data_IF_025349001949
#
_entry.id   IF_025349001949
#
_cell.length_a   1.000
_cell.length_b   1.000
_cell.length_c   1.000
_cell.angle_alpha   90.00
_cell.angle_beta   90.00
_cell.angle_gamma   90.00
#
_symmetry.space_group_name_H-M   'P 1'
#
loop_
_entity.id
_entity.type
_entity.pdbx_description
1 polymer ?
#
# COMPACT_ATOMS: atom_id res chain seq x y z
N UNK A 1 -9.59 7.72 5.70
CA UNK A 1 -8.12 7.79 4.89
C UNK A 1 -7.01 6.81 5.36
N UNK A 2 -6.52 6.14 4.91
CA UNK A 2 -5.22 5.23 5.37
C UNK A 2 -3.97 6.41 4.90
N UNK A 3 -3.65 7.22 5.54
CA UNK A 3 -2.05 8.08 5.98
C UNK A 3 -0.98 7.11 6.43
N UNK A 4 -1.34 6.24 6.74
CA UNK A 4 0.05 5.13 7.50
C UNK A 4 -0.72 3.79 7.91
N UNK A 5 0.72 2.67 7.24
CA UNK A 5 -0.11 1.28 7.51
C UNK A 5 1.54 0.42 8.03
N UNK A 6 1.09 -0.56 8.93
CA UNK A 6 2.11 -1.45 9.29
C UNK A 6 2.16 -2.32 8.44
N UNK A 7 3.61 -2.80 8.68
CA UNK A 7 3.92 -4.05 7.91
C UNK A 7 4.89 -4.50 8.45
N UNK A 8 4.72 -5.74 9.94
CA UNK A 8 5.91 -6.08 10.67
C UNK A 8 6.05 -7.94 10.00
N UNK A 9 7.34 -7.88 9.89
CA UNK A 9 7.81 -8.78 8.99
C UNK A 9 8.82 -10.05 9.75
N UNK A 10 9.58 -9.03 10.94
CA UNK A 10 10.50 -9.94 11.87
C UNK A 10 9.29 -11.00 12.82
N UNK A 11 8.15 -11.03 12.55
CA UNK A 11 7.85 -11.76 13.39
C UNK A 11 7.81 -12.88 12.91
N UNK A 12 7.72 -14.14 13.86
CA UNK A 12 7.61 -15.63 13.41
C UNK A 12 6.02 -16.05 12.51
N UNK A 13 5.27 -15.26 12.86
CA UNK A 13 3.57 -15.21 12.79
C UNK A 13 3.26 -15.24 11.25
N UNK A 14 4.24 -14.54 10.96
CA UNK A 14 3.52 -14.23 8.96
C UNK A 14 4.92 -14.34 8.48
N UNK A 15 4.35 -15.31 8.28
CA UNK A 15 5.08 -16.36 7.04
C UNK A 15 4.78 -15.93 5.50
N UNK A 16 3.93 -15.28 5.40
CA UNK A 16 3.63 -15.01 3.91
C UNK A 16 4.64 -13.65 3.84
N UNK A 17 4.60 -13.06 4.19
CA UNK A 17 5.21 -11.52 4.47
C UNK A 17 6.85 -11.83 4.14
N UNK A 18 7.40 -12.98 5.37
CA UNK A 18 8.42 -12.97 5.13
C UNK A 18 9.40 -14.02 3.37
N UNK A 19 8.48 -14.73 3.13
CA UNK A 19 8.34 -15.41 2.16
C UNK A 19 8.55 -14.09 0.68
N UNK A 20 7.65 -13.37 0.86
CA UNK A 20 7.24 -11.81 -0.18
C UNK A 20 8.81 -11.08 0.04
N UNK A 21 8.97 -10.92 1.51
CA UNK A 21 10.52 -9.74 1.48
C UNK A 21 11.48 -10.83 0.82
N UNK A 22 12.19 -12.20 1.49
CA UNK A 22 12.92 -13.19 0.60
C UNK A 22 13.21 -13.12 -0.50
N UNK A 23 11.61 -12.98 -1.41
CA UNK A 23 11.86 -12.78 -3.15
C UNK A 23 12.33 -11.59 -3.46
N UNK A 24 11.96 -10.37 -2.83
CA UNK A 24 12.43 -9.22 -3.55
C UNK A 24 13.49 -9.06 -3.15
N UNK A 25 14.15 -9.49 -1.59
CA UNK A 25 15.50 -9.41 -1.56
C UNK A 25 16.77 -10.26 -2.35
N UNK A 26 15.94 -11.26 -2.96
CA UNK A 26 16.64 -11.83 -3.98
C UNK A 26 16.89 -11.26 -5.39
N UNK A 27 15.96 -10.82 -5.99
CA UNK A 27 15.70 -10.20 -6.66
C UNK A 27 16.18 -9.29 -7.07
N UNK A 28 15.82 -8.60 -5.90
CA UNK A 28 16.48 -6.69 -6.36
C UNK A 28 17.96 -6.26 -4.97
N UNK A 29 18.34 -7.02 -4.33
CA UNK A 29 19.52 -7.20 -3.55
C UNK A 29 18.83 -6.25 -2.43
N UNK A 30 19.17 -5.38 -1.92
CA UNK A 30 19.66 -4.79 -0.87
C UNK A 30 18.63 -3.62 -0.92
N UNK A 31 17.41 -3.64 -0.33
CA UNK A 31 15.94 -2.58 -1.01
C UNK A 31 16.14 -2.19 0.50
N UNK A 32 15.55 -0.89 0.61
CA UNK A 32 14.90 -0.20 2.02
C UNK A 32 14.18 -0.28 2.34
N UNK A 33 13.71 -1.25 2.36
CA UNK A 33 12.13 -1.75 2.95
C UNK A 33 12.30 -1.91 4.16
N UNK A 34 11.71 -1.56 5.43
CA UNK A 34 11.75 -1.53 6.85
C UNK A 34 10.75 -2.24 7.17
N UNK A 35 10.66 -3.38 8.61
CA UNK A 35 9.66 -3.65 8.99
C UNK A 35 9.31 -2.39 10.13
N UNK A 36 7.42 -2.31 10.24
CA UNK A 36 7.19 -1.35 10.94
C UNK A 36 6.35 -0.57 10.61
N UNK A 37 5.88 0.51 11.10
CA UNK A 37 5.41 1.93 10.31
C UNK A 37 5.68 1.99 9.08
N UNK A 38 4.78 1.92 8.11
CA UNK A 38 5.19 2.28 6.60
C UNK A 38 4.30 3.50 6.33
N UNK A 39 5.46 5.12 5.88
CA UNK A 39 5.34 6.23 5.64
C UNK A 39 4.80 6.32 4.51
N UNK A 40 3.98 7.69 3.82
CA UNK A 40 4.39 7.85 2.32
C UNK A 40 5.69 8.32 1.58
N UNK A 41 6.22 8.32 1.22
CA UNK A 41 7.28 7.80 -0.01
C UNK A 41 8.47 6.63 0.70
N UNK A 42 7.74 6.03 1.02
CA UNK A 42 8.69 4.89 1.61
C UNK A 42 8.50 3.69 0.84
N UNK A 43 9.75 2.85 0.68
CA UNK A 43 9.41 1.90 -0.76
C UNK A 43 9.14 0.13 0.64
N UNK A 44 7.80 -0.20 -0.30
CA UNK A 44 7.36 -1.12 0.33
C UNK A 44 6.94 -2.25 -0.90
N UNK A 45 6.82 -3.15 -0.10
CA UNK A 45 6.11 -4.46 -1.42
C UNK A 45 5.03 -4.11 -1.39
N UNK A 46 4.38 -4.50 -3.16
CA UNK A 46 3.44 -4.83 -4.03
C UNK A 46 2.93 -6.35 -4.51
N UNK A 47 2.02 -6.86 -4.50
CA UNK A 47 1.42 -7.52 -5.14
C UNK A 47 1.32 -7.51 -6.70
N UNK A 48 1.43 -7.47 -7.87
CA UNK A 48 1.58 -7.41 -8.86
C UNK A 48 1.26 -8.66 -10.12
N UNK A 49 0.88 -8.47 -11.12
CA UNK A 49 0.80 -9.57 -11.92
C UNK A 49 1.73 -9.03 -13.15
N UNK A 50 2.79 -10.51 -13.29
CA UNK A 50 3.86 -10.07 -14.78
C UNK A 50 3.73 -11.19 -14.93
N UNK A 51 3.64 -11.65 -16.23
CA UNK A 51 3.10 -12.86 -17.19
C UNK A 51 2.67 -13.45 -16.56
N UNK A 52 0.91 -13.50 -16.36
CA UNK A 52 0.25 -13.96 -15.51
C UNK A 52 0.20 -14.60 -14.57
N UNK A 53 1.70 -14.20 -13.58
CA UNK A 53 2.00 -14.42 -11.79
C UNK A 53 1.43 -13.54 -11.08
N UNK A 54 1.43 -13.73 -10.08
CA UNK A 54 1.25 -12.97 -8.60
C UNK A 54 2.72 -12.71 -8.52
N UNK A 55 3.85 -11.17 -8.62
CA UNK A 55 5.15 -10.92 -8.34
C UNK A 55 5.06 -10.03 -7.41
N UNK A 56 5.73 -10.16 -6.66
CA UNK A 56 6.07 -9.21 -5.22
C UNK A 56 7.22 -7.83 -5.80
N UNK A 57 7.12 -6.87 -5.53
CA UNK A 57 8.09 -6.09 -6.52
C UNK A 57 7.94 -4.91 -5.28
N UNK A 58 9.23 -4.04 -5.04
CA UNK A 58 9.39 -2.75 -4.57
C UNK A 58 8.89 -2.17 -4.85
N UNK A 59 7.61 -1.23 -4.76
CA UNK A 59 7.28 0.02 -4.89
C UNK A 59 7.36 1.26 -3.97
N UNK A 60 7.49 3.03 -4.64
CA UNK A 60 7.41 3.44 -3.66
C UNK A 60 5.38 4.06 -3.40
N UNK A 61 5.50 4.54 -2.02
CA UNK A 61 4.34 4.20 -1.75
C UNK A 61 4.28 6.05 -2.29
N UNK A 62 3.38 6.58 -3.07
CA UNK A 62 2.54 7.68 -3.28
C UNK A 62 2.79 7.90 -4.75
N UNK A 63 2.23 8.70 -5.74
CA UNK A 63 1.96 9.77 -6.80
C UNK A 63 2.40 10.70 -6.22
N UNK A 64 3.19 11.43 -7.82
CA UNK A 64 3.71 13.07 -7.70
C UNK A 64 2.44 13.74 -7.73
N UNK A 65 2.48 14.82 -6.76
CA UNK A 65 1.30 15.76 -6.69
C UNK A 65 1.68 16.90 -7.67
N UNK A 66 1.37 17.24 -8.99
CA UNK A 66 1.79 17.87 -9.57
C UNK A 66 1.51 19.09 -9.85
N UNK A 67 0.52 19.75 -8.66
CA UNK A 67 -0.18 20.71 -8.36
C UNK A 67 0.36 21.50 -6.84
N UNK A 68 0.64 20.67 -6.08
CA UNK A 68 1.25 20.67 -4.85
C UNK A 68 2.69 20.25 -4.17
N UNK A 69 3.01 20.68 -3.41
CA UNK A 69 4.35 20.02 -2.78
C UNK A 69 3.47 18.33 -2.57
N UNK A 70 4.60 17.41 -2.31
CA UNK A 70 4.43 15.97 -1.56
C UNK A 70 3.59 14.69 -2.42
N UNK A 71 2.75 14.00 -2.14
CA UNK A 71 2.45 12.81 -3.56
C UNK A 71 0.93 13.06 -2.43
N UNK A 72 0.48 12.27 -3.78
CA UNK A 72 -0.88 11.61 -3.31
C UNK A 72 -0.79 10.01 -2.78
N UNK A 73 -1.42 9.82 -1.98
CA UNK A 73 -1.46 8.22 -1.46
C UNK A 73 -2.64 7.68 -1.28
N UNK A 74 -3.40 8.05 -1.29
CA UNK A 74 -5.25 7.71 -1.63
C UNK A 74 -5.66 7.83 -2.90
N UNK A 75 -6.63 6.93 -3.21
CA UNK A 75 -7.76 7.55 -4.09
C UNK A 75 -8.67 6.80 -3.76
N UNK A 76 -10.39 7.44 -3.78
CA UNK A 76 -11.23 6.64 -3.28
C UNK A 76 -11.92 5.97 -4.44
N UNK A 77 -12.33 4.77 -3.95
CA UNK A 77 -12.61 3.72 -5.28
C UNK A 77 -14.12 3.98 -5.91
N UNK A 78 -14.70 5.53 -5.26
CA UNK A 78 -15.64 5.69 -5.75
C UNK A 78 -15.79 6.72 -7.03
N UNK A 79 -14.84 7.41 -6.98
CA UNK A 79 -14.63 8.64 -8.00
C UNK A 79 -13.19 8.30 -8.65
N UNK A 80 -12.09 7.01 -8.24
CA UNK A 80 -11.36 6.80 -8.57
C UNK A 80 -11.44 6.84 -10.79
N UNK A 81 -12.16 6.16 -11.00
CA UNK A 81 -12.65 6.01 -12.50
C UNK A 81 -12.34 7.43 -13.90
N UNK A 82 -13.25 8.27 -12.79
CA UNK A 82 -12.89 9.92 -13.31
C UNK A 82 -12.69 10.54 -13.28
N UNK A 83 -10.81 10.37 -12.92
CA UNK A 83 -9.97 11.26 -12.83
C UNK A 83 -8.64 10.39 -13.83
N UNK A 84 -8.48 11.41 -14.75
CA UNK A 84 -7.50 11.22 -15.56
C UNK A 84 -6.01 10.26 -14.73
N UNK A 85 -5.54 10.88 -14.06
CA UNK A 85 -4.33 10.34 -13.40
C UNK A 85 -4.61 8.96 -13.00
N UNK A 86 -5.91 8.49 -12.41
CA UNK A 86 -6.35 6.90 -11.67
C UNK A 86 -6.57 6.21 -12.75
N UNK A 87 -7.60 6.65 -13.83
CA UNK A 87 -8.69 5.59 -14.48
C UNK A 87 -7.35 4.87 -15.37
N UNK A 88 -6.71 4.99 -15.93
CA UNK A 88 -5.71 4.18 -16.71
C UNK A 88 -4.93 2.46 -15.62
N UNK A 89 -4.49 3.70 -14.17
CA UNK A 89 -4.06 2.54 -13.56
C UNK A 89 -4.78 1.99 -12.95
N UNK A 90 -6.14 2.24 -12.58
CA UNK A 90 -7.14 1.45 -11.88
C UNK A 90 -7.30 0.33 -12.93
N UNK A 91 -7.31 0.34 -14.62
CA UNK A 91 -7.87 -0.47 -15.08
C UNK A 91 -6.98 -1.71 -15.76
N UNK A 92 -5.55 -0.85 -15.87
CA UNK A 92 -4.25 -1.71 -16.28
C UNK A 92 -3.55 -1.93 -15.37
N UNK A 93 -3.44 -1.39 -14.20
CA UNK A 93 -2.09 -1.70 -13.09
C UNK A 93 -2.88 -1.84 -11.90
N UNK A 94 -3.57 -2.65 -11.81
CA UNK A 94 -3.95 -2.93 -10.15
C UNK A 94 -2.92 -3.98 -9.35
N UNK A 95 -2.97 -3.38 -8.09
CA UNK A 95 -2.16 -4.12 -7.42
C UNK A 95 -2.56 -4.45 -5.69
N UNK A 96 -1.94 -5.38 -5.06
CA UNK A 96 -2.56 -5.63 -3.68
C UNK A 96 -1.26 -5.39 -2.90
N UNK A 97 -1.44 -4.53 -2.03
CA UNK A 97 -1.09 -4.37 -0.91
C UNK A 97 -0.43 -5.05 0.47
N UNK A 98 0.43 -5.41 1.17
CA UNK A 98 0.30 -6.38 1.57
C UNK A 98 0.73 -5.75 2.96
N UNK A 99 -0.37 -5.96 4.58
CA UNK A 99 -0.47 -5.01 5.36
C UNK A 99 -0.28 -6.26 6.71
N UNK A 100 0.11 -5.55 7.76
CA UNK A 100 -0.15 -5.99 9.22
C UNK A 100 -1.51 -5.05 10.15
N UNK A 101 -1.76 -4.48 8.90
CA UNK A 101 -2.47 -3.24 9.66
C UNK A 101 -2.46 -2.39 9.10
N UNK A 102 -3.37 -1.03 9.15
CA UNK A 102 -3.46 0.54 9.10
C UNK A 102 -3.68 1.42 10.32
N UNK A 103 -3.18 2.36 10.23
CA UNK A 103 -3.36 3.79 11.52
C UNK A 103 -4.28 4.43 10.51
N UNK A 104 -5.16 4.91 12.07
CA UNK A 104 -5.88 6.30 11.73
C UNK A 104 -6.20 6.81 13.04
N UNK A 105 -6.57 8.51 12.68
CA UNK A 105 -6.75 9.04 13.72
C UNK A 105 -8.05 9.83 14.18
N UNK A 106 -8.53 9.75 15.43
CA UNK A 106 -9.39 10.56 15.31
C UNK A 106 -9.35 11.91 15.84
N UNK A 107 -10.64 12.51 15.58
CA UNK A 107 -10.67 13.98 16.21
C UNK A 107 -9.78 14.94 16.99
N UNK A 108 -9.36 13.77 18.23
CA UNK A 108 -8.63 14.41 19.12
C UNK A 108 -7.15 14.07 18.84
N UNK A 109 -7.03 13.39 17.48
CA UNK A 109 -5.55 12.83 17.48
C UNK A 109 -5.45 11.76 18.11
N UNK A 110 -5.68 10.72 18.92
CA UNK A 110 -5.32 9.44 19.14
C UNK A 110 -5.21 8.81 17.73
N UNK A 111 -4.22 8.33 17.89
CA UNK A 111 -3.67 7.21 16.93
C UNK A 111 -4.39 5.49 17.37
N UNK A 112 -5.18 4.72 16.34
CA UNK A 112 -5.54 3.77 16.27
C UNK A 112 -5.03 2.53 15.51
N UNK A 113 -4.71 1.58 15.93
CA UNK A 113 -4.26 0.37 15.11
C UNK A 113 -5.15 -0.51 14.95
N UNK A 114 -5.76 -0.41 13.28
CA UNK A 114 -6.57 -1.38 12.28
C UNK A 114 -6.26 -2.91 12.21
N UNK A 115 -6.23 -3.69 12.86
CA UNK A 115 -5.75 -5.45 12.27
C UNK A 115 -6.73 -6.18 12.47
N UNK A 116 -6.20 -7.34 11.56
CA UNK A 116 -7.20 -8.65 11.35
C UNK A 116 -6.88 -9.52 12.34
N UNK A 117 -7.89 -10.31 13.34
CA UNK A 117 -8.17 -10.96 14.52
C UNK A 117 -6.54 -11.99 13.70
N UNK A 118 -6.09 -12.47 15.11
CA UNK A 118 -4.90 -13.39 14.95
C UNK A 118 -3.61 -13.16 14.06
N UNK A 119 -3.54 -11.84 14.04
CA UNK A 119 -2.20 -10.84 13.01
C UNK A 119 -2.46 -11.95 11.97
N UNK A 120 -3.68 -11.71 11.27
CA UNK A 120 -3.31 -12.77 9.82
C UNK A 120 -3.29 -11.12 9.15
N UNK A 121 -2.45 -11.22 7.67
CA UNK A 121 -2.07 -10.25 6.92
C UNK A 121 -3.33 -9.76 6.38
N UNK A 122 -3.78 -7.99 6.40
CA UNK A 122 -4.26 -7.29 5.65
C UNK A 122 -3.74 -7.23 4.20
N UNK A 123 -4.73 -7.39 3.32
CA UNK A 123 -3.98 -7.22 1.94
C UNK A 123 -4.96 -5.86 1.64
N UNK A 124 -4.96 -4.72 1.25
CA UNK A 124 -5.25 -3.55 0.92
C UNK A 124 -5.46 -3.55 -0.76
N UNK A 125 -6.23 -3.15 -1.26
CA UNK A 125 -5.98 -2.69 -2.72
C UNK A 125 -5.37 -1.58 -3.15
N UNK A 126 -4.76 -1.49 -4.29
CA UNK A 126 -4.81 -0.34 -4.88
C UNK A 126 -3.96 -0.26 -6.65
N UNK A 127 -3.69 0.69 -6.98
CA UNK A 127 -2.99 0.79 -8.41
C UNK A 127 -1.24 1.15 -8.57
N UNK A 128 -1.54 1.31 -9.58
CA UNK A 128 0.48 1.58 -9.42
C UNK A 128 0.59 2.38 -11.03
N UNK A 129 1.77 3.36 -11.17
CA UNK A 129 1.85 3.72 -12.12
C UNK A 129 3.34 4.17 -12.15
N UNK A 130 4.12 4.32 -13.28
CA UNK A 130 5.77 4.71 -13.34
C UNK A 130 5.76 6.59 -13.75
N UNK A 131 6.60 7.08 -12.66
CA UNK A 131 6.57 8.09 -13.18
C UNK A 131 8.37 8.38 -13.11
N UNK A 132 8.50 9.11 -14.22
CA UNK A 132 10.21 8.94 -14.66
C UNK A 132 11.17 7.96 -14.67
N UNK A 133 10.23 6.48 -14.77
CA UNK A 133 11.01 5.45 -14.85
C UNK A 133 10.88 4.70 -13.10
N UNK A 134 9.95 5.30 -12.48
CA UNK A 134 9.80 5.20 -10.87
C UNK A 134 8.65 4.40 -11.27
N UNK A 135 8.74 3.03 -10.38
CA UNK A 135 7.72 2.65 -10.18
C UNK A 135 6.43 3.23 -8.56
N UNK A 136 5.44 4.02 -8.42
CA UNK A 136 5.04 4.52 -7.34
C UNK A 136 3.51 3.78 -7.55
N UNK A 137 2.69 3.38 -6.36
CA UNK A 137 1.61 2.44 -6.04
C UNK A 137 0.95 3.94 -4.90
N UNK A 138 -0.75 3.75 -4.85
CA UNK A 138 -1.67 4.60 -4.08
C UNK A 138 -2.36 3.40 -3.45
N UNK A 139 -3.26 3.61 -2.67
CA UNK A 139 -4.14 2.52 -1.72
C UNK A 139 -5.60 3.18 -2.45
N UNK A 140 -6.38 2.11 -2.71
CA UNK A 140 -7.54 2.22 -2.91
C UNK A 140 -8.33 2.76 -1.31
N UNK A 141 -9.03 3.70 -1.44
CA UNK A 141 -9.83 3.44 0.17
C UNK A 141 -11.34 3.87 -0.18
N UNK A 142 -12.85 3.86 0.55
CA UNK A 142 -13.94 4.04 0.02
C UNK A 142 -14.59 4.32 1.35
N UNK A 143 -15.49 4.87 1.20
CA UNK A 143 -16.35 5.59 2.64
C UNK A 143 -16.45 4.73 3.76
N UNK A 144 -16.28 4.81 5.17
CA UNK A 144 -16.33 3.82 6.10
C UNK A 144 -17.57 3.83 6.43
N UNK A 145 -17.37 2.18 6.71
CA UNK A 145 -19.22 1.57 7.03
C UNK A 145 -19.47 2.20 8.76
N UNK A 146 -20.65 1.91 9.20
CA UNK A 146 -21.16 2.51 10.18
C UNK A 146 -20.40 1.81 11.46
N UNK A 147 -19.88 0.26 11.13
CA UNK A 147 -19.08 -0.52 12.37
C UNK A 147 -17.41 0.49 12.42
N UNK A 148 -17.14 1.02 11.33
CA UNK A 148 -15.74 1.55 11.32
C UNK A 148 -15.80 3.65 11.35
N UNK A 149 -16.82 3.86 11.21
CA UNK A 149 -16.88 5.52 11.54
C UNK A 149 -17.59 5.77 12.95
N UNK A 150 -16.84 5.14 13.98
CA UNK A 150 -17.71 5.78 15.67
C UNK A 150 -16.36 6.36 16.15
#
# INVERSE_FOLDING_TARGET
>A
MCGRYSLFFDDEYNRDISEIIKLIKSKYGQIDVKSGEIFPTNTAPVLVEQNSSVTPVPYKWGFPNFRNKGVIINARAETAEEKKTFKDSLLNRRCVIPSTGFYEWDKSKQKYLFNLPESRMLYMAGFYNFFKNEPRFIILTTSANSSVSS
#
